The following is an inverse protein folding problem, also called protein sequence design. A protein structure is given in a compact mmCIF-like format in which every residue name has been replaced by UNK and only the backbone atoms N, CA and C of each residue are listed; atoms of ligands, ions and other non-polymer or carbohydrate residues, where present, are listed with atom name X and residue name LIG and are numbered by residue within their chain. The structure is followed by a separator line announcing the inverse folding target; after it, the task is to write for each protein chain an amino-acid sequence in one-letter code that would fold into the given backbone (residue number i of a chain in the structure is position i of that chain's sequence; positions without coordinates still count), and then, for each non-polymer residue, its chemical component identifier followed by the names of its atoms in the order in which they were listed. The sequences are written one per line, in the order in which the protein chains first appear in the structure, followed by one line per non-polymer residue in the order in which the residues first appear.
data_IF_489530057304
#
_entry.id   IF_489530057304
#
_cell.length_a   1.000
_cell.length_b   1.000
_cell.length_c   1.000
_cell.angle_alpha   90.00
_cell.angle_beta   90.00
_cell.angle_gamma   90.00
#
_symmetry.space_group_name_H-M   'P 1'
#
loop_
_entity.id
_entity.type
_entity.pdbx_description
1 polymer ?
#
# COMPACT_ATOMS: atom_id res chain seq x y z
N UNK A 1 23.97 -7.09 9.97
CA UNK A 1 22.90 -5.91 9.27
C UNK A 1 21.65 -5.87 10.42
N UNK A 2 21.66 -4.21 10.55
CA UNK A 2 20.78 -3.81 11.46
C UNK A 2 19.10 -3.82 10.67
N UNK A 3 18.62 -4.03 11.56
CA UNK A 3 16.63 -3.73 11.23
C UNK A 3 16.32 -3.08 10.00
N UNK A 4 16.71 -2.01 10.20
CA UNK A 4 16.65 -0.60 9.14
C UNK A 4 17.28 -0.80 7.73
N UNK A 5 18.69 -1.90 7.88
CA UNK A 5 19.61 -1.31 6.97
C UNK A 5 18.96 -3.22 5.78
N UNK A 6 18.64 -4.04 6.63
CA UNK A 6 17.49 -5.17 5.93
C UNK A 6 16.37 -4.91 5.33
N UNK A 7 15.87 -3.73 6.42
CA UNK A 7 14.25 -3.16 5.41
C UNK A 7 14.36 -2.62 4.27
N UNK A 8 15.92 -1.53 3.94
CA UNK A 8 15.95 -1.01 2.97
C UNK A 8 16.25 -1.87 2.00
N UNK A 9 17.00 -2.88 2.14
CA UNK A 9 17.56 -3.78 1.04
C UNK A 9 16.12 -4.18 0.33
N UNK A 10 15.36 -4.92 1.46
CA UNK A 10 14.29 -5.54 0.95
C UNK A 10 13.24 -4.28 0.10
N UNK A 11 12.66 -3.73 0.62
CA UNK A 11 12.07 -2.28 -0.08
C UNK A 11 12.78 -1.87 -1.48
N UNK A 12 14.18 -1.59 -1.76
CA UNK A 12 14.97 -1.82 -3.30
C UNK A 12 14.64 -2.94 -4.01
N UNK A 13 14.44 -4.11 -3.33
CA UNK A 13 14.67 -5.27 -4.21
C UNK A 13 12.91 -4.93 -4.96
N UNK A 14 12.09 -5.19 -3.60
CA UNK A 14 10.53 -4.98 -3.88
C UNK A 14 10.47 -3.95 -5.41
N UNK A 15 11.08 -2.91 -5.01
CA UNK A 15 10.71 -1.60 -6.00
C UNK A 15 11.29 -2.13 -7.34
N UNK A 16 12.62 -2.69 -7.62
CA UNK A 16 13.14 -3.18 -8.49
C UNK A 16 12.40 -3.94 -9.35
N UNK A 17 11.45 -5.18 -8.43
CA UNK A 17 10.59 -6.12 -9.57
C UNK A 17 9.44 -5.20 -9.78
N UNK A 18 9.26 -4.65 -8.85
CA UNK A 18 7.95 -3.11 -9.34
C UNK A 18 8.20 -2.70 -10.83
N UNK A 19 9.37 -2.49 -10.97
CA UNK A 19 10.15 -1.47 -12.30
C UNK A 19 10.22 -2.48 -13.52
N UNK A 20 10.54 -3.54 -13.18
CA UNK A 20 10.80 -4.71 -13.78
C UNK A 20 9.29 -5.07 -14.57
N UNK A 21 8.50 -5.26 -13.35
CA UNK A 21 6.66 -5.26 -14.30
C UNK A 21 6.46 -4.18 -15.13
N UNK A 22 6.39 -3.02 -14.62
CA UNK A 22 6.00 -1.89 -15.24
C UNK A 22 6.83 -2.08 -16.75
N UNK A 23 8.31 -2.03 -17.21
CA UNK A 23 8.92 -2.16 -18.39
C UNK A 23 8.15 -3.74 -19.31
N UNK A 24 8.08 -4.70 -18.51
CA UNK A 24 7.62 -5.84 -19.18
C UNK A 24 8.94 -6.18 -18.87
N UNK A 25 9.71 -6.61 -18.78
CA UNK A 25 11.46 -7.12 -18.30
C UNK A 25 10.77 -8.36 -17.69
N UNK A 26 12.27 -8.98 -17.22
CA UNK A 26 12.15 -10.68 -16.61
C UNK A 26 12.13 -9.60 -15.08
N UNK A 27 11.88 -10.38 -14.00
CA UNK A 27 12.19 -9.81 -12.81
C UNK A 27 13.46 -10.48 -11.91
N UNK A 28 14.11 -8.97 -11.75
CA UNK A 28 15.34 -9.50 -11.04
C UNK A 28 15.97 -10.49 -10.38
N UNK A 29 14.70 -10.68 -9.53
CA UNK A 29 15.18 -12.47 -8.40
C UNK A 29 13.41 -12.77 -9.06
N UNK A 30 13.78 -14.57 -8.19
CA UNK A 30 12.72 -14.83 -7.86
C UNK A 30 11.15 -13.95 -7.09
N UNK A 31 10.12 -14.43 -7.10
CA UNK A 31 9.66 -14.13 -6.15
C UNK A 31 9.35 -14.74 -4.79
N UNK A 32 9.85 -15.88 -4.78
CA UNK A 32 9.59 -16.73 -3.51
C UNK A 32 10.36 -16.78 -3.13
N UNK A 33 11.94 -16.21 -3.49
CA UNK A 33 12.94 -16.22 -2.74
C UNK A 33 12.75 -14.67 -2.02
N UNK A 34 12.31 -13.39 -2.75
CA UNK A 34 12.22 -12.16 -2.01
C UNK A 34 10.90 -11.92 -1.20
N UNK A 35 10.24 -13.22 -1.30
CA UNK A 35 8.67 -13.47 -0.63
C UNK A 35 9.01 -13.75 1.27
N UNK A 36 10.07 -14.79 0.71
CA UNK A 36 10.52 -15.58 1.90
C UNK A 36 11.42 -14.48 2.74
N UNK A 37 11.93 -14.21 1.77
CA UNK A 37 12.97 -12.86 2.87
C UNK A 37 12.18 -12.00 3.51
N UNK A 38 11.29 -11.73 3.04
CA UNK A 38 10.16 -10.54 3.88
C UNK A 38 9.60 -11.22 4.58
N UNK A 39 9.12 -12.34 4.38
CA UNK A 39 8.25 -13.15 5.54
C UNK A 39 9.48 -13.61 6.91
N UNK A 40 10.79 -14.16 6.83
CA UNK A 40 11.56 -14.09 7.56
C UNK A 40 12.32 -12.97 8.28
N UNK A 41 12.17 -11.82 7.32
CA UNK A 41 12.55 -10.43 7.99
C UNK A 41 11.21 -10.32 9.34
N UNK A 42 9.76 -10.44 8.80
CA UNK A 42 8.91 -9.83 9.21
C UNK A 42 8.66 -10.50 10.78
N UNK A 43 9.14 -12.04 10.50
CA UNK A 43 8.93 -13.09 11.53
C UNK A 43 10.03 -12.92 13.22
N UNK A 44 11.17 -12.27 12.45
CA UNK A 44 12.32 -11.70 13.40
C UNK A 44 11.79 -10.82 14.18
N UNK A 45 11.24 -9.46 13.68
CA UNK A 45 11.11 -8.11 13.93
C UNK A 45 9.76 -7.83 14.06
N UNK A 46 8.78 -8.57 14.13
CA UNK A 46 7.31 -8.54 14.50
C UNK A 46 7.17 -9.73 15.22
N UNK A 47 6.61 -9.45 17.04
CA UNK A 47 6.61 -10.40 17.74
C UNK A 47 5.37 -11.10 17.34
N UNK A 48 3.90 -10.57 17.17
CA UNK A 48 2.77 -11.57 16.66
C UNK A 48 3.40 -12.46 15.39
N UNK A 49 4.31 -12.29 14.48
CA UNK A 49 4.56 -13.26 13.35
C UNK A 49 5.33 -14.01 14.32
N UNK A 50 6.05 -14.02 15.24
CA UNK A 50 7.18 -15.56 15.74
C UNK A 50 6.32 -16.01 16.43
N UNK A 51 5.14 -15.66 17.18
CA UNK A 51 4.09 -16.34 17.51
C UNK A 51 3.65 -16.89 16.97
N UNK A 52 2.85 -16.63 15.83
CA UNK A 52 2.07 -17.16 14.54
C UNK A 52 2.79 -18.39 14.36
N UNK A 53 4.13 -18.21 13.79
CA UNK A 53 4.90 -19.06 13.27
C UNK A 53 5.20 -20.73 14.41
N UNK A 54 5.54 -20.18 15.69
CA UNK A 54 5.40 -20.98 16.10
C UNK A 54 3.85 -21.92 16.80
N UNK A 55 3.05 -21.14 16.98
CA UNK A 55 1.95 -21.87 17.04
C UNK A 55 0.99 -22.65 15.74
N UNK A 56 2.06 -22.51 14.51
CA UNK A 56 1.53 -23.47 13.28
C UNK A 56 2.92 -24.71 13.41
N UNK A 57 4.01 -24.51 14.17
CA UNK A 57 5.18 -25.41 14.40
C UNK A 57 5.70 -25.32 13.16
N UNK A 58 6.19 -23.83 12.16
CA UNK A 58 7.02 -23.72 11.05
C UNK A 58 7.99 -22.88 11.57
N UNK A 59 9.14 -22.95 11.31
CA UNK A 59 10.60 -22.43 11.70
C UNK A 59 10.64 -21.31 9.94
N UNK A 60 10.70 -20.46 10.17
CA UNK A 60 10.81 -19.25 9.08
C UNK A 60 12.12 -19.60 8.27
N UNK A 61 13.10 -20.28 9.35
CA UNK A 61 14.62 -20.19 8.73
C UNK A 61 14.69 -21.75 7.75
N UNK A 62 13.51 -22.50 7.78
CA UNK A 62 13.73 -23.66 6.79
C UNK A 62 12.18 -23.42 6.33
N UNK A 63 12.08 -22.90 5.84
CA UNK A 63 10.91 -22.61 5.36
C UNK A 63 11.55 -22.78 3.60
N UNK A 64 11.11 -22.82 2.26
CA UNK A 64 11.90 -22.86 1.48
C UNK A 64 10.28 -22.45 0.17
N UNK A 65 9.01 -22.53 0.34
CA UNK A 65 7.78 -22.20 -0.10
C UNK A 65 6.95 -21.14 0.33
N UNK A 66 6.63 -19.89 -0.46
CA UNK A 66 5.40 -18.92 0.43
C UNK A 66 4.82 -19.65 0.54
N UNK A 67 3.65 -20.89 0.28
CA UNK A 67 2.42 -21.72 0.42
C UNK A 67 2.87 -22.24 2.11
N UNK A 68 3.85 -22.37 2.59
CA UNK A 68 3.81 -22.65 3.63
C UNK A 68 4.50 -21.54 4.90
N UNK A 69 4.20 -20.18 4.06
CA UNK A 69 3.99 -18.76 5.34
C UNK A 69 2.97 -19.04 5.91
N UNK A 70 2.68 -18.96 7.48
CA UNK A 70 1.60 -18.67 7.54
C UNK A 70 0.66 -17.21 7.39
N UNK A 71 -0.02 -17.40 7.35
CA UNK A 71 -1.41 -16.23 7.04
C UNK A 71 -1.47 -15.45 8.17
N UNK A 72 -1.17 -14.46 7.88
CA UNK A 72 -1.92 -13.06 8.99
C UNK A 72 -3.74 -12.98 9.12
N UNK A 73 -4.83 -13.00 9.94
CA UNK A 73 -5.77 -12.85 9.85
C UNK A 73 -5.60 -11.24 9.86
N UNK A 74 -6.15 -10.63 9.18
CA UNK A 74 -6.66 -9.15 8.54
C UNK A 74 -7.17 -8.64 10.49
N UNK A 75 -7.54 -9.33 11.42
CA UNK A 75 -7.92 -9.22 12.45
C UNK A 75 -7.01 -8.34 13.42
N UNK A 76 -5.58 -9.14 13.25
CA UNK A 76 -4.60 -8.99 13.49
C UNK A 76 -4.12 -7.62 14.13
N UNK A 77 -4.14 -6.87 12.86
CA UNK A 77 -4.11 -5.21 12.49
C UNK A 77 -4.83 -4.21 13.50
N UNK A 78 -6.27 -4.88 14.16
CA UNK A 78 -6.84 -4.73 15.06
C UNK A 78 -6.63 -4.88 16.49
N UNK A 79 -6.00 -6.12 16.80
CA UNK A 79 -6.14 -6.30 18.13
C UNK A 79 -4.25 -6.15 18.50
N UNK A 80 -3.52 -6.26 17.49
CA UNK A 80 -2.23 -6.30 17.47
C UNK A 80 -1.19 -5.05 16.89
N UNK A 81 0.32 -4.63 17.65
CA UNK A 81 0.95 -3.76 16.50
C UNK A 81 1.67 -4.90 16.11
N UNK A 82 1.14 -4.70 14.19
CA UNK A 82 2.17 -4.78 13.07
C UNK A 82 3.04 -4.21 12.95
N UNK A 83 4.02 -3.78 12.74
CA UNK A 83 5.21 -3.12 12.86
C UNK A 83 6.62 -3.60 13.73
N UNK A 84 7.95 -3.31 12.55
CA UNK A 84 8.83 -3.82 13.13
C UNK A 84 9.91 -3.17 13.30
N UNK A 85 9.18 -1.36 13.65
CA UNK A 85 10.40 -0.73 13.96
C UNK A 85 9.28 0.17 15.20
N UNK A 86 9.66 1.19 15.79
CA UNK A 86 9.28 2.15 17.14
C UNK A 86 8.32 3.05 16.14
N UNK A 87 7.74 3.81 17.57
CA UNK A 87 6.55 4.54 16.84
C UNK A 87 6.86 5.85 16.14
N UNK A 88 8.00 6.62 17.01
CA UNK A 88 8.52 7.78 16.37
C UNK A 88 9.11 7.68 14.73
N UNK A 89 9.04 5.98 14.33
CA UNK A 89 9.54 6.17 12.82
C UNK A 89 8.42 5.91 11.97
N UNK A 90 7.13 6.04 12.59
CA UNK A 90 5.96 6.07 11.56
C UNK A 90 6.01 7.38 10.76
N UNK A 91 5.89 6.89 9.29
CA UNK A 91 5.74 8.65 8.57
C UNK A 91 4.30 8.73 7.69
N UNK A 92 3.65 6.96 7.55
CA UNK A 92 2.39 7.35 7.26
C UNK A 92 1.32 6.40 8.26
N UNK A 93 0.29 6.63 8.63
CA UNK A 93 -0.59 5.52 8.94
C UNK A 93 -2.00 5.60 8.70
N UNK A 94 -2.29 4.25 8.00
CA UNK A 94 -3.81 4.63 7.20
C UNK A 94 -5.02 3.52 8.03
N UNK A 95 -5.76 3.77 8.49
CA UNK A 95 -7.01 2.82 8.76
C UNK A 95 -8.22 2.22 8.04
N UNK A 96 -8.33 1.00 8.62
CA UNK A 96 -9.41 0.83 7.77
C UNK A 96 -11.02 0.90 7.95
N UNK A 97 -11.77 1.37 7.41
CA UNK A 97 -12.96 1.85 7.06
C UNK A 97 -13.77 1.21 8.65
N UNK A 98 -13.53 0.42 9.34
CA UNK A 98 -14.05 -0.09 10.65
C UNK A 98 -15.64 -0.48 10.75
N UNK A 99 -16.31 -1.55 9.31
CA UNK A 99 -17.59 -1.63 9.31
C UNK A 99 -17.58 -3.04 10.18
N UNK A 100 -16.91 -3.32 10.69
CA UNK A 100 -17.98 -4.35 12.20
C UNK A 100 -16.98 -3.92 13.32
N UNK A 101 -18.21 -3.60 14.35
CA UNK A 101 -17.68 -3.06 16.03
C UNK A 101 -16.40 -3.09 16.60
N UNK A 102 -16.01 -1.35 16.26
CA UNK A 102 -15.45 -1.20 17.47
C UNK A 102 -13.87 -0.79 17.56
N UNK A 103 -13.13 -1.35 16.83
CA UNK A 103 -11.80 -1.23 16.03
C UNK A 103 -11.48 -0.85 14.79
N UNK A 104 -11.01 0.24 14.32
CA UNK A 104 -10.15 0.28 13.02
C UNK A 104 -8.98 -0.05 12.96
N UNK A 105 -8.73 -1.16 12.19
CA UNK A 105 -7.44 -1.78 12.34
C UNK A 105 -6.14 -0.69 11.52
N UNK A 106 -5.44 -0.60 12.03
CA UNK A 106 -3.81 0.15 11.65
C UNK A 106 -3.10 -0.54 11.09
N UNK A 107 -2.56 0.35 9.89
CA UNK A 107 -1.36 -0.13 9.12
C UNK A 107 -0.45 1.08 9.29
N UNK A 108 0.75 0.84 10.01
CA UNK A 108 1.91 1.87 10.28
C UNK A 108 2.68 1.30 8.87
N UNK A 109 3.63 2.80 8.07
CA UNK A 109 4.70 2.76 7.27
C UNK A 109 5.34 3.74 7.45
N UNK A 110 6.80 3.00 7.74
CA UNK A 110 8.35 4.70 7.87
C UNK A 110 8.41 4.45 6.15
N UNK A 111 7.77 3.56 5.17
CA UNK A 111 8.14 4.50 3.57
C UNK A 111 7.14 4.11 2.94
N UNK A 112 6.31 5.17 2.24
CA UNK A 112 5.21 4.92 1.55
C UNK A 112 5.84 4.41 -0.09
N UNK A 113 6.85 4.86 -0.26
CA UNK A 113 7.53 4.56 -1.77
C UNK A 113 7.18 3.25 -2.42
N UNK A 114 7.28 2.52 -1.55
CA UNK A 114 7.03 0.96 -2.05
C UNK A 114 5.47 0.50 -2.37
N UNK A 115 4.63 1.21 -1.61
CA UNK A 115 3.09 1.33 -1.75
C UNK A 115 3.00 1.85 -3.13
N UNK A 116 3.52 3.10 -3.10
CA UNK A 116 3.23 4.06 -3.82
C UNK A 116 3.83 3.39 -5.65
N UNK A 117 4.54 3.03 -5.48
CA UNK A 117 5.45 2.48 -6.50
C UNK A 117 4.93 1.13 -7.30
N UNK A 118 3.95 0.51 -6.40
CA UNK A 118 3.11 -0.65 -6.43
C UNK A 118 1.83 -0.11 -7.02
N UNK A 119 1.42 0.79 -6.56
CA UNK A 119 0.35 1.34 -7.03
C UNK A 119 0.07 1.39 -8.15
N UNK A 120 1.08 2.67 -8.46
CA UNK A 120 1.04 3.11 -9.80
C UNK A 120 1.21 2.38 -10.99
N UNK A 121 2.54 1.01 -10.88
CA UNK A 121 2.42 0.40 -11.47
C UNK A 121 1.65 -0.81 -12.23
N UNK A 122 0.82 -1.25 -11.20
CA UNK A 122 -0.74 -2.21 -11.16
C UNK A 122 -1.56 -1.44 -11.31
N UNK A 123 -1.91 0.05 -11.57
CA UNK A 123 -3.44 1.01 -11.64
C UNK A 123 -3.04 0.91 -13.16
N UNK A 124 -1.48 1.37 -13.59
CA UNK A 124 -1.29 1.34 -15.25
C UNK A 124 -1.31 0.16 -15.77
N UNK A 125 -1.14 -0.82 -14.90
CA UNK A 125 -1.56 -2.24 -16.26
C UNK A 125 -3.38 -2.38 -16.23
N UNK A 126 -3.96 -2.51 -15.28
CA UNK A 126 -5.28 -2.21 -14.84
C UNK A 126 -6.06 -2.14 -15.51
N UNK A 127 -5.70 -0.32 -15.44
CA UNK A 127 -6.87 0.37 -16.23
C UNK A 127 -6.24 0.55 -17.66
N UNK A 128 -5.49 0.41 -17.94
CA UNK A 128 -4.79 -0.01 -19.38
C UNK A 128 -4.81 1.64 -19.98
N UNK A 129 -4.03 2.52 -18.59
CA UNK A 129 -3.76 3.49 -18.86
C UNK A 129 -2.41 4.45 -20.14
N UNK A 130 -2.03 4.40 -21.50
CA UNK A 130 -1.48 4.58 -22.30
C UNK A 130 -1.21 5.97 -22.49
N UNK A 131 -2.19 7.46 -21.80
CA UNK A 131 -1.54 8.26 -22.05
C UNK A 131 -1.99 9.38 -20.81
N UNK A 132 -1.51 10.41 -20.22
CA UNK A 132 -2.15 11.11 -19.56
C UNK A 132 -3.86 11.08 -19.38
N UNK A 133 -4.49 11.37 -18.39
CA UNK A 133 -6.22 11.08 -18.22
C UNK A 133 -6.36 12.53 -17.47
N UNK A 134 -7.37 12.59 -17.46
CA UNK A 134 -8.41 13.80 -16.58
C UNK A 134 -8.73 12.75 -15.49
N UNK A 135 -8.48 12.70 -14.14
CA UNK A 135 -8.87 12.68 -13.08
C UNK A 135 -10.24 13.18 -12.38
N UNK A 136 -10.94 12.46 -12.28
CA UNK A 136 -11.87 12.85 -11.42
C UNK A 136 -12.29 11.79 -10.18
N UNK A 137 -12.42 12.37 -9.37
CA UNK A 137 -12.04 11.23 -7.83
C UNK A 137 -13.17 11.85 -7.01
N UNK A 138 -14.13 10.48 -7.07
CA UNK A 138 -15.77 10.73 -5.93
C UNK A 138 -15.19 10.31 -4.82
N UNK A 139 -14.03 10.97 -3.87
CA UNK A 139 -13.87 10.98 -2.61
C UNK A 139 -13.55 12.24 -1.96
N UNK A 140 -13.08 12.21 -0.99
CA UNK A 140 -12.45 13.22 -0.11
C UNK A 140 -11.02 13.36 -0.87
N UNK A 141 -10.30 14.79 -0.28
CA UNK A 141 -9.17 14.37 -0.72
C UNK A 141 -8.30 14.52 0.97
N UNK A 142 -6.89 14.03 0.31
CA UNK A 142 -5.80 13.98 1.23
C UNK A 142 -6.02 14.41 3.08
N UNK A 143 -6.31 15.97 2.43
CA UNK A 143 -6.53 16.68 3.68
C UNK A 143 -7.46 16.21 4.52
N UNK A 144 -8.96 16.04 4.17
CA UNK A 144 -9.91 15.48 5.24
C UNK A 144 -9.75 14.17 4.99
N UNK A 145 -9.10 13.51 4.70
CA UNK A 145 -9.11 11.80 4.79
C UNK A 145 -7.52 11.05 4.93
N UNK A 146 -6.81 11.87 5.81
CA UNK A 146 -4.98 11.91 5.72
C UNK A 146 -5.01 10.22 6.52
N UNK A 147 -5.68 9.24 7.05
CA UNK A 147 -5.72 7.81 7.60
C UNK A 147 -6.51 7.31 6.30
N UNK A 148 -6.55 7.04 5.33
CA UNK A 148 -7.30 6.25 4.20
C UNK A 148 -6.37 6.01 3.01
N UNK A 149 -6.16 5.02 3.55
CA UNK A 149 -5.23 4.32 2.42
C UNK A 149 -5.37 4.60 0.59
N UNK A 150 -6.97 4.42 1.05
CA UNK A 150 -7.47 4.75 -0.60
C UNK A 150 -7.93 5.97 -1.13
N UNK A 151 -7.34 7.06 -0.29
CA UNK A 151 -7.44 8.27 -0.57
C UNK A 151 -6.52 8.83 -1.08
N UNK A 152 -4.99 8.14 -0.18
CA UNK A 152 -3.61 7.84 -0.70
C UNK A 152 -3.62 7.38 -1.97
N UNK A 153 -4.20 6.17 -2.42
CA UNK A 153 -3.77 5.89 -3.37
C UNK A 153 -4.23 6.83 -4.87
N UNK A 154 -5.92 7.24 -4.70
CA UNK A 154 -5.98 8.26 -5.45
C UNK A 154 -5.24 9.43 -5.85
N UNK A 155 -4.74 10.26 -4.92
CA UNK A 155 -3.59 11.26 -4.91
C UNK A 155 -2.66 10.98 -6.08
N UNK A 156 -2.24 9.85 -5.42
CA UNK A 156 -0.69 8.69 -6.25
C UNK A 156 -1.10 9.03 -7.37
N UNK A 157 -2.65 8.35 -7.89
CA UNK A 157 -2.91 8.03 -9.55
C UNK A 157 -3.12 9.66 -10.22
N UNK A 158 -3.95 10.35 -9.07
CA UNK A 158 -3.92 11.89 -9.67
C UNK A 158 -2.18 12.43 -10.38
N UNK A 159 -1.38 12.05 -9.21
CA UNK A 159 -0.23 12.73 -9.45
C UNK A 159 0.87 11.79 -10.83
N UNK A 160 0.40 10.68 -10.69
CA UNK A 160 1.08 9.55 -11.68
C UNK A 160 0.60 9.76 -13.12
N UNK A 161 -0.79 9.95 -13.46
CA UNK A 161 -1.52 9.71 -14.84
C UNK A 161 -2.41 10.66 -14.75
N UNK A 162 -2.39 11.78 -13.94
CA UNK A 162 -3.47 12.57 -14.57
C UNK A 162 -2.98 13.48 -15.35
N UNK A 163 -3.47 14.40 -16.30
CA UNK A 163 -3.38 15.53 -16.74
C UNK A 163 -3.48 16.52 -15.56
N UNK A 164 -2.66 17.52 -15.44
CA UNK A 164 -2.29 18.62 -14.76
C UNK A 164 -2.87 19.65 -15.45
N UNK A 165 -4.44 20.04 -14.98
CA UNK A 165 -5.06 21.10 -14.83
C UNK A 165 -5.18 21.52 -13.46
N UNK A 166 -5.30 23.22 -13.22
CA UNK A 166 -5.31 23.72 -12.08
C UNK A 166 -6.68 23.52 -11.40
N UNK A 167 -7.36 22.06 -11.77
CA UNK A 167 -8.28 22.00 -11.24
C UNK A 167 -8.56 20.74 -10.48
N UNK A 168 -8.56 21.07 -9.20
CA UNK A 168 -8.99 20.42 -8.00
C UNK A 168 -9.46 19.22 -8.45
N UNK A 169 -8.99 18.07 -8.60
CA UNK A 169 -10.13 16.58 -8.87
C UNK A 169 -10.96 15.58 -7.80
N UNK A 170 -10.92 16.25 -6.59
CA UNK A 170 -11.71 15.78 -5.43
C UNK A 170 -12.90 16.09 -5.46
N UNK A 171 -14.57 15.62 -5.82
CA UNK A 171 -15.66 16.20 -6.01
C UNK A 171 -15.97 15.29 -4.45
N UNK A 172 -16.04 14.79 -3.40
CA UNK A 172 -16.25 14.76 -2.11
C UNK A 172 -15.57 15.70 -0.90
N UNK A 173 -16.62 16.90 -0.65
CA UNK A 173 -15.96 17.64 0.72
C UNK A 173 -16.88 17.42 1.83
N UNK A 174 -16.48 17.14 3.52
CA UNK A 174 -17.13 17.26 4.38
C UNK A 174 -18.44 16.16 4.59
N UNK A 175 -18.10 15.32 3.58
CA UNK A 175 -18.61 13.94 3.20
C UNK A 175 -19.76 14.20 2.13
N UNK A 176 -19.48 14.86 1.63
CA UNK A 176 -21.19 15.09 0.84
C UNK A 176 -20.08 15.62 -0.79
N UNK A 177 -21.14 14.87 -2.08
CA UNK A 177 -20.59 15.02 -3.56
C UNK A 177 -20.84 16.49 -4.04
N UNK A 178 -19.84 17.20 -4.49
CA UNK A 178 -20.28 18.16 -5.26
C UNK A 178 -21.01 17.99 -6.71
N UNK A 179 -22.31 17.73 -6.98
CA UNK A 179 -22.57 17.20 -7.83
C UNK A 179 -22.49 18.29 -8.79
N UNK A 180 -22.94 19.69 -8.24
CA UNK A 180 -22.82 20.86 -9.46
C UNK A 180 -21.71 20.71 -9.86
N UNK A 181 -20.70 21.20 -9.32
CA UNK A 181 -18.68 20.94 -9.42
C UNK A 181 -18.76 19.41 -10.52
N UNK A 182 -18.76 18.71 -10.05
CA UNK A 182 -18.98 17.54 -11.41
C UNK A 182 -19.56 17.74 -12.09
N UNK A 183 -20.93 17.99 -12.22
CA UNK A 183 -21.82 17.82 -13.69
C UNK A 183 -21.40 19.27 -14.25
N UNK A 184 -20.70 20.56 -13.73
CA UNK A 184 -20.06 21.17 -14.75
C UNK A 184 -18.70 20.72 -15.19
N UNK A 185 -17.87 20.05 -14.33
CA UNK A 185 -16.50 19.52 -15.30
C UNK A 185 -16.86 18.49 -16.14
N UNK A 186 -17.86 17.75 -15.75
CA UNK A 186 -18.38 16.63 -17.17
C UNK A 186 -18.73 17.18 -18.56
N UNK A 187 -19.18 18.47 -18.14
CA UNK A 187 -19.70 18.96 -19.61
C UNK A 187 -18.29 19.68 -20.30
N UNK A 188 -17.38 20.20 -19.31
CA UNK A 188 -16.46 20.84 -19.91
C UNK A 188 -15.18 20.00 -20.37
N UNK A 189 -15.66 18.61 -20.06
CA UNK A 189 -14.91 17.61 -21.51
C UNK A 189 -15.55 16.65 -22.55
N UNK A 190 -16.51 17.14 -22.68
CA UNK A 190 -16.95 16.55 -23.62
C UNK A 190 -17.30 17.87 -24.97
#
# INVERSE_FOLDING_TARGET
MSALAESESLHTRTRAMVQAFKQGLPCPESFEALALDIARFQARHIAGYAGLYAARGVDPRSTTRTIEVPAVPTDAFKLARVFAFDDDQVTALFRTSGTTVGARGTHRFRDVGTYEAASLAFGRSVLELRAPAVALVIGPPPEEAFDSSLTHMWATFVRGFGLFDDSDPYFVRNGAIDLRRLKGRLRSLT
#
